data_IF_211230265651
#
_entry.id   IF_211230265651
#
_cell.length_a   1.000
_cell.length_b   1.000
_cell.length_c   1.000
_cell.angle_alpha   90.00
_cell.angle_beta   90.00
_cell.angle_gamma   90.00
#
_symmetry.space_group_name_H-M   'P 1'
#
loop_
_entity.id
_entity.type
_entity.pdbx_description
1 polymer ?
#
# COMPACT_ATOMS: atom_id res chain seq x y z
N UNK A 1 -25.64 -27.01 7.22
CA UNK A 1 -26.32 -26.35 6.08
C UNK A 1 -25.50 -25.09 7.02
N UNK A 2 -24.48 -24.48 6.28
CA UNK A 2 -23.67 -23.21 6.79
C UNK A 2 -23.86 -22.02 7.11
N UNK A 3 -23.75 -21.48 8.04
CA UNK A 3 -24.22 -20.22 8.57
C UNK A 3 -23.21 -19.08 7.75
N UNK A 4 -23.90 -18.30 7.01
CA UNK A 4 -23.52 -17.30 6.41
C UNK A 4 -23.03 -16.41 7.46
N UNK A 5 -21.64 -16.32 6.76
CA UNK A 5 -20.75 -15.62 7.81
C UNK A 5 -20.99 -14.29 6.41
N UNK A 6 -21.54 -13.35 6.60
CA UNK A 6 -21.86 -11.83 6.09
C UNK A 6 -21.14 -10.95 7.16
N UNK A 7 -19.53 -11.45 7.06
CA UNK A 7 -18.67 -10.36 7.85
C UNK A 7 -18.60 -9.22 6.49
N UNK A 8 -19.44 -8.26 6.23
CA UNK A 8 -19.35 -6.87 5.82
C UNK A 8 -18.36 -6.30 6.89
N UNK A 9 -17.45 -7.07 6.75
CA UNK A 9 -15.92 -5.92 7.44
C UNK A 9 -15.38 -5.16 6.25
N UNK A 10 -15.87 -3.89 5.62
CA UNK A 10 -15.03 -3.23 4.83
C UNK A 10 -13.27 -3.03 5.09
N UNK A 11 -12.73 -4.17 4.75
CA UNK A 11 -11.67 -4.16 4.89
C UNK A 11 -10.69 -3.18 3.61
N UNK A 12 -10.08 -2.72 3.68
CA UNK A 12 -9.71 -1.60 3.27
C UNK A 12 -8.29 -2.54 2.30
N UNK A 13 -8.32 -3.34 1.47
CA UNK A 13 -7.76 -3.82 0.36
C UNK A 13 -6.46 -3.10 -0.02
N UNK A 14 -5.82 -3.61 -0.43
CA UNK A 14 -4.51 -2.74 -1.07
C UNK A 14 -4.56 -2.74 -2.75
N UNK A 15 -4.62 -2.01 -3.71
CA UNK A 15 -4.79 -2.16 -4.58
C UNK A 15 -4.19 -2.50 -5.43
N UNK A 16 -2.92 -3.20 -4.99
CA UNK A 16 -1.73 -3.98 -5.89
C UNK A 16 -1.50 -5.30 -5.41
N UNK A 17 -1.34 -5.49 -4.15
CA UNK A 17 -1.61 -7.18 -3.60
C UNK A 17 -2.52 -8.02 -3.06
N UNK A 18 -4.11 -6.85 -3.42
CA UNK A 18 -5.05 -7.72 -3.28
C UNK A 18 -5.11 -7.90 -1.38
N UNK A 19 -4.06 -7.82 -1.03
CA UNK A 19 -4.33 -8.25 0.81
C UNK A 19 -4.25 -6.78 1.82
N UNK A 20 -5.17 -7.19 2.66
CA UNK A 20 -5.52 -6.22 3.80
C UNK A 20 -3.77 -5.91 4.74
N UNK A 21 -3.46 -7.16 5.16
CA UNK A 21 -2.11 -6.90 5.89
C UNK A 21 -1.06 -7.91 5.47
N UNK A 22 -0.10 -7.42 5.18
CA UNK A 22 1.17 -8.30 5.02
C UNK A 22 1.21 -9.07 6.12
N UNK A 23 2.27 -10.32 5.75
CA UNK A 23 2.38 -11.35 6.25
C UNK A 23 3.39 -11.20 7.20
N UNK A 24 3.16 -10.77 8.75
CA UNK A 24 4.44 -10.51 9.60
C UNK A 24 5.18 -11.38 9.77
N UNK A 25 6.31 -11.23 9.29
CA UNK A 25 7.45 -12.34 9.69
C UNK A 25 7.88 -12.47 10.78
N UNK A 26 7.57 -13.75 11.38
CA UNK A 26 7.26 -13.89 12.84
C UNK A 26 8.92 -13.49 13.29
N UNK A 27 9.97 -13.58 12.51
CA UNK A 27 11.89 -12.90 12.98
C UNK A 27 11.40 -11.37 12.98
N UNK A 28 10.67 -11.07 12.79
CA UNK A 28 10.75 -9.09 12.65
C UNK A 28 8.99 -8.52 13.04
N UNK A 29 9.68 -8.76 14.41
CA UNK A 29 8.73 -7.79 15.61
C UNK A 29 8.57 -6.67 15.70
N UNK A 30 8.94 -5.85 14.53
CA UNK A 30 8.84 -4.77 14.27
C UNK A 30 7.31 -4.14 13.20
N UNK A 31 6.50 -4.31 13.45
CA UNK A 31 5.11 -3.55 12.87
C UNK A 31 4.92 -3.87 11.23
N UNK A 32 5.33 -5.12 11.01
CA UNK A 32 4.98 -5.57 9.37
C UNK A 32 3.93 -5.67 9.00
N UNK A 33 2.85 -5.91 9.61
CA UNK A 33 1.13 -6.16 9.89
C UNK A 33 0.66 -4.88 9.60
N UNK A 34 1.26 -3.90 9.28
CA UNK A 34 0.18 -2.21 9.07
C UNK A 34 -0.28 -2.60 7.92
N UNK A 35 -1.65 -2.80 7.95
CA UNK A 35 -3.07 -2.48 6.88
C UNK A 35 -2.34 -1.33 5.59
N UNK A 36 -2.96 -0.65 4.98
CA UNK A 36 -3.48 0.15 4.14
C UNK A 36 -2.61 1.49 4.56
N UNK A 37 -1.55 1.50 4.48
CA UNK A 37 -1.01 2.88 5.28
C UNK A 37 -1.62 4.03 4.43
N UNK A 38 -0.87 3.72 3.10
CA UNK A 38 -1.02 4.67 1.80
C UNK A 38 -2.54 4.70 1.35
N UNK A 39 -3.16 5.64 1.30
CA UNK A 39 -3.85 5.94 0.40
C UNK A 39 -4.33 7.04 -0.23
N UNK A 40 -4.41 6.91 -1.82
CA UNK A 40 -4.77 8.12 -3.16
C UNK A 40 -5.46 9.37 -2.67
N UNK A 41 -4.59 10.41 -2.33
CA UNK A 41 -5.62 11.96 -2.22
C UNK A 41 -6.09 12.16 -3.21
N UNK A 42 -6.83 11.49 -4.30
CA UNK A 42 -7.53 11.44 -5.30
C UNK A 42 -9.10 10.79 -4.61
N UNK A 43 -9.95 11.47 -4.41
CA UNK A 43 -11.27 11.42 -3.78
C UNK A 43 -12.07 10.45 -4.67
N UNK A 44 -11.90 10.52 -6.25
CA UNK A 44 -12.20 9.81 -7.24
C UNK A 44 -11.58 8.26 -7.11
N UNK A 45 -10.59 8.62 -6.89
CA UNK A 45 -10.04 6.66 -6.77
C UNK A 45 -9.98 6.10 -5.18
N UNK A 46 -9.45 6.69 -4.25
CA UNK A 46 -9.83 6.57 -2.86
C UNK A 46 -9.02 5.00 -2.78
N UNK A 47 -8.60 4.52 -3.57
CA UNK A 47 -7.56 3.42 -3.74
C UNK A 47 -6.98 3.46 -2.22
N UNK A 48 -6.42 2.75 -1.64
CA UNK A 48 -5.52 2.46 -0.58
C UNK A 48 -4.69 1.34 -1.06
N UNK A 49 -3.26 1.25 -0.23
CA UNK A 49 -2.35 0.66 -0.79
C UNK A 49 -1.37 0.27 0.35
N UNK A 50 -0.54 -0.89 0.87
CA UNK A 50 0.18 -0.64 0.91
C UNK A 50 1.68 -0.02 0.94
N UNK A 51 2.15 0.51 1.90
CA UNK A 51 3.26 1.62 1.69
C UNK A 51 4.18 0.92 0.78
N UNK A 52 4.53 -0.16 1.36
CA UNK A 52 6.01 -1.07 0.40
C UNK A 52 5.59 -1.49 -1.13
N UNK A 53 4.15 -1.75 -1.31
CA UNK A 53 4.04 -2.05 -2.20
C UNK A 53 3.40 -0.90 -3.47
N UNK A 54 3.25 0.15 -2.92
CA UNK A 54 3.42 1.22 -3.41
C UNK A 54 4.54 1.51 -3.90
N UNK A 55 5.81 1.69 -3.08
CA UNK A 55 7.31 2.13 -3.26
C UNK A 55 7.28 1.11 -4.39
N UNK A 56 7.20 -0.41 -4.25
CA UNK A 56 7.83 -1.54 -5.30
C UNK A 56 7.16 -0.96 -6.79
N UNK A 57 6.24 -0.51 -6.22
CA UNK A 57 5.52 -0.25 -8.00
C UNK A 57 6.15 0.84 -8.65
N UNK A 58 5.91 2.20 -7.65
CA UNK A 58 7.04 2.98 -7.56
C UNK A 58 8.12 3.07 -8.39
N UNK A 59 9.34 2.40 -7.81
CA UNK A 59 10.67 1.77 -8.31
C UNK A 59 10.74 1.60 -9.61
N UNK A 60 9.37 0.52 -9.81
CA UNK A 60 9.44 -0.48 -11.30
C UNK A 60 9.10 0.92 -12.26
N UNK A 61 8.93 1.87 -11.98
CA UNK A 61 8.28 3.17 -13.17
C UNK A 61 9.61 4.00 -13.47
N UNK A 62 10.14 4.20 -15.01
CA UNK A 62 11.34 5.00 -14.85
C UNK A 62 11.23 6.28 -14.56
N UNK A 63 9.67 6.41 -14.67
CA UNK A 63 9.65 8.21 -14.64
C UNK A 63 9.32 8.78 -13.15
N UNK A 64 9.21 7.73 -12.11
CA UNK A 64 9.44 8.26 -11.09
C UNK A 64 10.91 8.52 -9.88
N UNK A 65 10.42 10.29 -8.89
CA UNK A 65 11.69 11.06 -8.71
C UNK A 65 11.61 10.07 -7.16
N UNK A 66 12.56 9.94 -6.97
CA UNK A 66 13.23 9.73 -5.72
C UNK A 66 13.65 11.23 -4.70
N UNK A 67 13.28 11.59 -3.82
CA UNK A 67 14.04 12.68 -2.92
C UNK A 67 13.72 12.15 -1.76
N UNK A 68 15.09 12.41 -1.09
CA UNK A 68 15.75 11.47 0.23
C UNK A 68 14.59 10.23 0.48
N UNK A 69 13.79 10.10 1.40
CA UNK A 69 12.98 9.34 1.64
C UNK A 69 11.33 8.77 0.89
N UNK A 70 11.60 9.64 0.34
CA UNK A 70 9.77 9.67 -0.40
C UNK A 70 10.05 9.73 -1.58
N UNK A 71 9.18 8.58 -2.13
CA UNK A 71 9.21 8.44 -3.96
C UNK A 71 8.26 9.23 -4.27
N UNK A 72 8.08 9.94 -5.36
CA UNK A 72 7.27 10.65 -6.15
C UNK A 72 6.77 9.81 -7.37
N UNK A 73 5.97 9.71 -7.89
CA UNK A 73 4.90 8.92 -9.16
C UNK A 73 3.80 9.49 -9.31
N UNK A 74 2.96 8.14 -9.73
CA UNK A 74 1.75 8.35 -10.08
C UNK A 74 1.03 7.21 -9.77
N UNK A 75 -0.28 7.56 -9.44
CA UNK A 75 -1.06 6.50 -9.00
C UNK A 75 -1.47 5.25 -9.61
N UNK A 76 -1.05 3.96 -9.81
CA UNK A 76 -1.70 2.97 -10.89
C UNK A 76 -2.86 3.03 -11.51
N UNK A 77 -3.58 3.92 -10.61
CA UNK A 77 -5.80 3.66 -10.78
C UNK A 77 -6.09 4.75 -11.83
N UNK A 78 -5.81 6.36 -11.36
CA UNK A 78 -6.02 7.87 -11.57
C UNK A 78 -4.80 8.06 -12.02
N UNK A 79 -3.53 7.81 -12.31
CA UNK A 79 -2.60 8.26 -12.79
C UNK A 79 -2.19 9.83 -11.70
N UNK A 80 -2.50 10.32 -11.29
CA UNK A 80 -2.51 11.39 -10.47
C UNK A 80 -1.14 11.11 -9.56
N UNK A 81 -0.33 12.10 -9.31
CA UNK A 81 0.55 12.35 -8.54
C UNK A 81 0.31 12.27 -7.18
N UNK A 82 1.37 10.59 -6.94
CA UNK A 82 1.27 10.24 -4.79
C UNK A 82 3.17 10.49 -4.28
N UNK A 83 2.85 10.53 -3.50
CA UNK A 83 4.11 11.40 -2.87
C UNK A 83 3.94 9.62 -2.01
N UNK A 84 4.91 8.61 -1.45
CA UNK A 84 4.86 7.62 -0.41
C UNK A 84 6.19 7.85 0.02
N UNK A 85 6.36 7.67 2.05
CA UNK A 85 7.60 7.52 2.52
C UNK A 85 7.60 6.06 2.18
N UNK A 86 9.14 5.93 1.75
CA UNK A 86 9.98 4.57 1.82
C UNK A 86 10.70 4.25 2.99
N UNK A 87 9.66 3.61 4.35
CA UNK A 87 9.86 3.26 5.68
C UNK A 87 11.19 2.00 5.27
N UNK A 88 12.29 2.53 5.67
CA UNK A 88 12.94 1.19 5.62
C UNK A 88 12.82 0.69 6.45
N UNK A 89 12.38 -0.43 6.38
CA UNK A 89 12.82 -1.59 6.95
C UNK A 89 14.42 -1.86 6.92
N UNK A 90 14.44 -1.61 8.16
CA UNK A 90 15.86 -1.41 8.94
C UNK A 90 16.63 -2.70 8.51
N UNK A 91 17.42 -2.98 7.84
CA UNK A 91 18.42 -3.94 7.18
C UNK A 91 19.60 -3.71 8.25
#
# INVERSE_FOLDING_TARGET
>A
MPPDVEKNDQQVECGICYAQSLPIDDELRDNSGTGTDYTCDNTSCNKAFHSICLVDWLRSITTTRQSFDVLFGSCPYCSEPVAVKINSVKR
#
